data_IF_989905738589
#
_entry.id   IF_989905738589
#
_cell.length_a   1.000
_cell.length_b   1.000
_cell.length_c   1.000
_cell.angle_alpha   90.00
_cell.angle_beta   90.00
_cell.angle_gamma   90.00
#
_symmetry.space_group_name_H-M   'P 1'
#
loop_
_entity.id
_entity.type
_entity.pdbx_description
1 polymer ?
#
# COMPACT_ATOMS: atom_id res chain seq x y z
N UNK A 1 11.16 -1.89 18.29
CA UNK A 1 12.02 -1.81 17.91
C UNK A 1 12.48 -2.57 16.41
N UNK A 2 11.60 -1.81 15.55
CA UNK A 2 11.82 -2.70 14.36
C UNK A 2 13.06 -2.87 13.78
N UNK A 3 13.57 -3.71 13.20
CA UNK A 3 14.68 -4.16 12.28
C UNK A 3 14.32 -4.09 11.07
N UNK A 4 13.26 -4.05 10.34
CA UNK A 4 13.04 -4.53 8.75
C UNK A 4 12.14 -3.04 8.87
N UNK A 5 11.84 -2.80 7.70
CA UNK A 5 10.64 -1.78 7.35
C UNK A 5 10.20 -1.80 6.45
N UNK A 6 9.33 -3.15 6.44
CA UNK A 6 8.81 -3.63 5.45
C UNK A 6 7.48 -3.04 4.98
N UNK A 7 6.38 -2.58 5.71
CA UNK A 7 5.73 -1.75 5.63
C UNK A 7 5.28 -0.56 7.01
N UNK A 8 3.75 -0.09 7.51
CA UNK A 8 3.77 0.93 8.00
C UNK A 8 3.31 0.43 9.55
N UNK A 9 3.09 -0.90 9.68
CA UNK A 9 2.95 -1.72 10.78
C UNK A 9 3.65 -1.71 12.17
N UNK A 10 5.38 -0.95 11.82
CA UNK A 10 6.24 -0.41 12.80
C UNK A 10 5.51 0.44 13.56
N UNK A 11 4.56 1.23 13.33
CA UNK A 11 4.30 2.77 14.23
C UNK A 11 2.67 2.64 13.74
N UNK A 12 1.90 1.50 13.17
CA UNK A 12 0.48 2.18 13.27
C UNK A 12 -0.33 1.45 14.24
N UNK A 13 -1.49 1.80 14.32
CA UNK A 13 -2.15 1.33 15.28
C UNK A 13 -3.11 -0.27 15.16
N UNK A 14 -2.66 -0.84 13.96
CA UNK A 14 -3.00 -2.09 12.81
C UNK A 14 -2.36 -3.25 13.42
N UNK A 15 -2.86 -4.20 13.21
CA UNK A 15 -1.45 -5.46 13.31
C UNK A 15 -2.61 -6.46 12.47
N UNK A 16 -1.26 -7.12 11.17
CA UNK A 16 -1.89 -7.99 10.76
C UNK A 16 -0.97 -9.61 11.35
N UNK A 17 -2.80 -9.97 11.33
CA UNK A 17 -2.28 -11.66 12.74
C UNK A 17 -3.20 -12.64 11.24
N UNK A 18 -2.74 -13.98 11.64
CA UNK A 18 -3.04 -15.21 11.17
C UNK A 18 -3.58 -15.70 12.11
N UNK A 19 -4.44 -16.06 11.69
CA UNK A 19 -5.82 -16.94 12.62
C UNK A 19 -5.22 -18.61 12.58
N UNK A 20 -6.29 -19.51 13.06
CA UNK A 20 -6.14 -20.53 13.52
C UNK A 20 -6.08 -21.64 12.08
N UNK A 21 -6.60 -20.87 10.69
CA UNK A 21 -6.54 -21.45 9.14
C UNK A 21 -5.39 -20.88 8.95
N UNK A 22 -4.58 -20.45 9.34
CA UNK A 22 -3.14 -19.31 8.62
C UNK A 22 -3.87 -18.24 7.89
N UNK A 23 -5.29 -17.26 7.90
CA UNK A 23 -5.62 -16.36 7.03
C UNK A 23 -5.12 -15.01 7.72
N UNK A 24 -4.50 -14.29 6.86
CA UNK A 24 -4.16 -12.98 7.52
C UNK A 24 -5.34 -12.24 7.70
N UNK A 25 -4.90 -11.59 8.90
CA UNK A 25 -6.03 -10.38 9.20
C UNK A 25 -5.67 -9.10 9.68
N UNK A 26 -6.23 -8.44 9.56
CA UNK A 26 -5.93 -6.69 9.65
C UNK A 26 -6.69 -6.42 10.64
N UNK A 27 -5.69 -6.79 11.73
CA UNK A 27 -6.50 -5.74 12.86
C UNK A 27 -6.69 -4.20 13.55
N UNK A 28 -7.39 -4.00 14.88
CA UNK A 28 -7.59 -2.89 15.52
C UNK A 28 -6.20 -3.29 16.26
N UNK A 29 -5.52 -2.56 17.01
CA UNK A 29 -4.26 -2.83 17.82
C UNK A 29 -4.20 -1.41 18.67
N UNK A 30 -2.87 -0.69 18.90
CA UNK A 30 -2.40 0.25 19.39
C UNK A 30 -1.11 0.88 18.73
N UNK A 31 -1.27 2.08 18.82
CA UNK A 31 -0.16 2.58 18.62
C UNK A 31 0.98 2.35 19.75
N UNK A 32 2.37 2.12 19.45
CA UNK A 32 3.40 1.89 20.24
C UNK A 32 3.81 3.40 21.08
N UNK A 33 4.08 3.32 22.45
CA UNK A 33 4.33 4.27 23.17
C UNK A 33 5.64 4.62 22.51
N UNK A 34 6.59 4.03 21.89
CA UNK A 34 7.81 4.61 21.71
C UNK A 34 8.75 3.29 20.42
N UNK A 35 9.34 4.23 19.60
CA UNK A 35 9.46 3.61 18.60
C UNK A 35 11.66 3.81 18.78
N UNK A 36 12.43 2.98 18.59
CA UNK A 36 13.76 3.05 18.41
C UNK A 36 13.97 2.46 17.22
N UNK A 37 14.38 2.99 16.24
CA UNK A 37 14.63 2.44 14.61
C UNK A 37 16.27 2.76 14.23
N UNK A 38 17.08 1.86 14.12
CA UNK A 38 18.31 2.05 14.24
C UNK A 38 18.25 1.56 12.45
N UNK A 39 18.96 3.15 12.07
CA UNK A 39 19.06 3.07 10.44
C UNK A 39 20.45 2.20 10.45
N UNK A 40 21.39 1.34 10.86
CA UNK A 40 22.39 0.68 10.29
C UNK A 40 21.73 -0.77 10.36
N UNK A 41 20.80 -1.01 11.65
CA UNK A 41 20.27 -2.15 11.13
C UNK A 41 19.35 -1.93 10.24
N UNK A 42 18.41 -1.57 9.98
CA UNK A 42 17.73 -1.11 8.54
C UNK A 42 18.12 -1.09 7.67
N UNK A 43 19.72 -0.53 7.32
CA UNK A 43 20.40 -0.64 6.36
C UNK A 43 21.09 -2.19 5.42
N UNK A 44 20.88 -2.79 6.95
CA UNK A 44 21.93 -3.97 6.80
C UNK A 44 20.78 -4.93 6.69
N UNK A 45 19.61 -4.70 6.85
CA UNK A 45 18.36 -5.87 6.45
C UNK A 45 17.94 -6.34 5.23
N UNK A 46 17.90 -7.69 4.65
CA UNK A 46 17.46 -7.73 3.11
C UNK A 46 16.90 -6.62 2.50
N UNK A 47 17.61 -6.36 0.93
CA UNK A 47 17.09 -5.35 0.11
C UNK A 47 15.70 -5.47 -0.05
N UNK A 48 14.93 -6.35 -0.12
CA UNK A 48 13.89 -6.83 -0.83
C UNK A 48 12.77 -6.15 0.68
N UNK A 49 13.02 -6.40 1.67
CA UNK A 49 11.89 -5.83 2.82
C UNK A 49 12.14 -3.94 2.65
N UNK A 50 13.36 -3.31 2.57
CA UNK A 50 13.20 -1.75 2.45
C UNK A 50 12.58 -1.38 1.25
N UNK A 51 12.92 -2.39 0.37
CA UNK A 51 12.19 -2.15 -1.70
C UNK A 51 10.75 -1.78 -1.03
N UNK A 52 10.35 -3.16 0.19
CA UNK A 52 8.76 -3.40 0.07
C UNK A 52 8.45 -2.53 0.57
N UNK A 53 8.82 -1.56 2.39
CA UNK A 53 8.52 -0.35 2.40
C UNK A 53 7.89 0.55 2.02
N UNK A 54 8.89 0.71 0.76
CA UNK A 54 9.31 2.31 -0.51
C UNK A 54 7.27 1.84 -1.19
N UNK A 55 6.75 0.57 -1.38
CA UNK A 55 5.93 0.19 -2.49
C UNK A 55 4.84 0.78 -1.38
N UNK A 56 4.40 0.51 0.07
CA UNK A 56 3.99 0.78 1.41
C UNK A 56 3.30 1.79 1.43
N UNK A 57 4.64 2.89 1.72
CA UNK A 57 4.53 4.48 1.81
C UNK A 57 3.86 4.82 0.90
N UNK A 58 4.33 4.54 -0.33
CA UNK A 58 3.78 5.10 -1.77
C UNK A 58 2.60 5.42 -2.20
N UNK A 59 1.96 3.86 -1.73
CA UNK A 59 0.70 3.67 -1.88
C UNK A 59 -0.05 4.08 -1.12
N UNK A 60 0.21 4.83 -0.48
CA UNK A 60 -1.06 6.21 0.47
C UNK A 60 -0.99 7.37 -0.14
N UNK A 61 -0.79 7.55 -1.13
CA UNK A 61 -1.38 8.45 -2.30
C UNK A 61 -2.38 7.95 -2.95
N UNK A 62 -2.19 6.74 -3.61
CA UNK A 62 -3.86 5.82 -3.82
C UNK A 62 -4.88 5.93 -2.75
N UNK A 63 -4.65 5.57 -1.86
CA UNK A 63 -5.40 5.90 -0.80
C UNK A 63 -6.02 6.87 -0.10
N UNK A 64 -5.09 7.97 -0.80
CA UNK A 64 -5.83 9.33 -0.59
C UNK A 64 -6.24 9.91 -1.17
N UNK A 65 -6.63 9.09 -2.80
CA UNK A 65 -7.47 9.26 -3.78
C UNK A 65 -8.79 8.47 -3.57
N UNK A 66 -8.41 7.52 -3.18
CA UNK A 66 -9.53 6.54 -2.67
C UNK A 66 -10.07 7.46 -1.61
N UNK A 67 -9.58 7.69 -0.58
CA UNK A 67 -10.55 8.84 0.58
C UNK A 67 -10.90 9.85 0.02
N UNK A 68 -10.69 11.11 -0.62
CA UNK A 68 -11.16 12.21 -1.57
C UNK A 68 -12.38 11.39 -2.50
N UNK A 69 -12.50 10.31 -3.26
CA UNK A 69 -13.45 10.01 -4.28
C UNK A 69 -14.53 9.56 -3.66
N UNK A 70 -14.08 8.64 -1.74
CA UNK A 70 -15.41 8.69 -0.74
C UNK A 70 -15.96 9.74 -0.70
N UNK A 71 -15.32 10.69 -0.21
CA UNK A 71 -15.61 12.11 0.27
C UNK A 71 -16.71 12.71 -0.87
N UNK A 72 -16.22 12.93 -2.42
CA UNK A 72 -17.06 13.70 -3.20
C UNK A 72 -18.32 12.77 -3.34
N UNK A 73 -18.00 11.51 -3.21
CA UNK A 73 -19.49 10.61 -3.69
C UNK A 73 -20.56 10.88 -2.18
N UNK A 74 -19.99 11.63 -1.15
CA UNK A 74 -20.52 11.47 0.50
C UNK A 74 -21.02 10.37 1.31
N UNK A 75 -20.14 9.05 0.86
CA UNK A 75 -19.73 8.06 1.19
C UNK A 75 -18.77 8.37 3.08
N UNK A 76 -18.32 9.32 3.39
CA UNK A 76 -17.28 9.32 4.29
C UNK A 76 -16.60 10.95 4.38
N UNK A 77 -16.63 11.30 5.31
CA UNK A 77 -15.66 12.57 6.16
C UNK A 77 -13.77 12.34 5.89
N UNK A 78 -13.52 12.93 5.90
CA UNK A 78 -11.91 13.50 5.62
C UNK A 78 -11.11 14.28 6.63
N UNK A 79 -10.31 13.54 7.87
CA UNK A 79 -9.28 14.11 8.54
C UNK A 79 -8.47 14.47 7.85
N UNK A 80 -7.94 16.29 7.85
CA UNK A 80 -7.57 17.48 6.82
C UNK A 80 -5.79 17.03 7.38
N UNK A 81 -5.94 16.80 8.91
CA UNK A 81 -4.35 16.39 9.79
C UNK A 81 -3.62 15.24 8.59
N UNK A 82 -4.47 14.40 8.92
CA UNK A 82 -4.05 13.10 8.52
C UNK A 82 -3.63 12.90 7.21
N UNK A 83 -4.95 13.48 6.65
CA UNK A 83 -5.04 13.89 4.85
C UNK A 83 -2.87 14.37 4.72
N UNK A 84 -3.16 15.12 5.38
CA UNK A 84 -1.89 16.04 4.95
C UNK A 84 -0.57 15.41 5.28
N UNK A 85 -0.40 15.24 6.52
CA UNK A 85 0.59 14.03 6.92
C UNK A 85 1.31 13.25 5.72
N UNK A 86 -0.11 12.10 5.67
CA UNK A 86 0.13 11.05 4.64
C UNK A 86 0.44 11.04 3.24
N UNK A 87 0.42 12.56 2.76
CA UNK A 87 0.29 13.15 1.73
C UNK A 87 1.59 13.44 1.42
N UNK A 88 2.33 14.12 2.58
CA UNK A 88 3.67 14.83 2.70
C UNK A 88 4.60 13.50 2.71
N UNK A 89 4.32 12.80 3.66
CA UNK A 89 4.97 11.55 3.62
C UNK A 89 5.27 10.50 2.29
N UNK A 90 4.10 10.29 1.88
CA UNK A 90 4.19 9.81 0.13
C UNK A 90 4.88 10.81 -1.09
N UNK A 91 4.66 12.10 -0.79
CA UNK A 91 5.20 12.42 -1.42
C UNK A 91 7.01 13.00 -1.72
N UNK A 92 7.43 13.03 -0.02
CA UNK A 92 8.70 13.04 -0.11
C UNK A 92 9.51 11.81 -0.72
N UNK A 93 9.14 10.56 -0.86
CA UNK A 93 9.56 9.55 -1.20
C UNK A 93 9.46 9.67 -2.76
N UNK A 94 8.61 10.15 -3.40
CA UNK A 94 8.09 10.18 -5.00
C UNK A 94 9.12 11.22 -5.36
N UNK A 95 9.53 12.40 -4.76
CA UNK A 95 10.03 13.66 -5.22
C UNK A 95 11.72 13.58 -4.84
N UNK A 96 11.95 12.44 -4.37
CA UNK A 96 13.42 12.15 -4.13
C UNK A 96 14.19 11.97 -5.41
N UNK A 97 15.69 12.62 -5.39
CA UNK A 97 15.92 11.84 -6.25
C UNK A 97 17.12 10.70 -6.74
N UNK A 98 17.10 10.33 -5.34
CA UNK A 98 18.63 9.18 -5.17
C UNK A 98 17.38 7.85 -5.72
N UNK A 99 15.92 7.31 -5.13
CA UNK A 99 15.11 6.51 -5.05
C UNK A 99 16.18 5.03 -4.75
N UNK A 100 17.38 5.15 -4.25
CA UNK A 100 18.14 4.22 -4.07
C UNK A 100 17.67 3.60 -2.36
N UNK A 101 17.53 2.35 -2.15
CA UNK A 101 17.08 1.63 -1.10
C UNK A 101 18.56 1.31 -0.31
N UNK A 102 19.96 1.48 -0.91
CA UNK A 102 21.16 1.43 -0.16
C UNK A 102 21.58 2.38 0.30
N UNK A 103 20.88 4.22 0.03
CA UNK A 103 21.32 5.17 0.37
C UNK A 103 20.71 4.77 1.76
N UNK A 104 21.40 5.26 2.68
CA UNK A 104 20.93 5.73 4.61
C UNK A 104 20.11 7.14 4.47
N UNK A 105 20.07 8.31 3.78
CA UNK A 105 19.47 9.11 3.40
C UNK A 105 17.64 8.76 3.01
N UNK A 106 17.96 8.33 1.69
CA UNK A 106 16.63 7.73 1.37
C UNK A 106 15.74 7.12 2.21
N UNK A 107 16.28 5.70 2.81
CA UNK A 107 15.70 4.50 4.03
C UNK A 107 15.42 5.32 5.12
N UNK A 108 16.27 6.62 5.66
CA UNK A 108 15.81 7.65 6.44
C UNK A 108 14.16 7.97 5.84
N UNK A 109 14.58 8.68 4.99
CA UNK A 109 13.08 9.57 4.23
C UNK A 109 11.74 8.76 4.34
N UNK A 110 12.01 7.06 4.10
CA UNK A 110 11.20 6.62 4.13
C UNK A 110 10.77 5.81 5.52
N UNK A 111 11.78 5.42 6.18
CA UNK A 111 11.24 5.32 7.46
C UNK A 111 10.64 6.63 8.51
N UNK A 112 10.42 7.70 8.10
CA UNK A 112 9.72 8.95 8.79
C UNK A 112 8.48 9.14 8.01
N UNK A 113 8.20 8.38 6.82
CA UNK A 113 7.46 8.80 5.70
C UNK A 113 6.36 7.38 6.17
N UNK A 114 7.07 6.20 6.76
CA UNK A 114 5.87 5.23 7.24
C UNK A 114 5.64 5.89 8.76
N UNK A 115 6.59 6.35 9.61
CA UNK A 115 6.09 6.20 10.27
C UNK A 115 4.83 7.39 10.50
N UNK A 116 5.03 8.30 10.04
CA UNK A 116 3.96 9.64 9.72
C UNK A 116 2.96 9.08 9.35
N UNK A 117 2.55 8.14 8.67
CA UNK A 117 1.74 7.02 8.09
C UNK A 117 1.58 6.67 9.38
N UNK A 118 1.84 6.06 9.84
CA UNK A 118 1.60 5.43 11.59
C UNK A 118 0.64 6.79 12.49
N UNK A 119 1.45 7.67 12.21
CA UNK A 119 0.57 8.99 13.32
C UNK A 119 -0.49 9.27 12.33
N UNK A 120 -0.72 9.32 11.23
CA UNK A 120 -1.89 9.64 10.31
C UNK A 120 -3.01 8.62 10.63
N UNK A 121 -3.06 7.26 10.80
CA UNK A 121 -3.90 6.42 11.06
C UNK A 121 -4.28 6.62 12.45
N UNK A 122 -3.28 6.94 13.54
CA UNK A 122 -4.14 7.36 14.91
C UNK A 122 -4.73 8.87 15.18
N UNK A 123 -4.79 9.71 14.32
CA UNK A 123 -4.98 10.71 14.07
C UNK A 123 -6.70 10.43 13.75
N UNK A 124 -6.42 9.82 12.41
CA UNK A 124 -7.59 10.06 12.14
C UNK A 124 -9.00 8.48 12.71
N UNK A 125 -8.11 7.56 13.29
CA UNK A 125 -8.86 6.61 13.98
C UNK A 125 -9.22 5.46 12.57
N UNK A 126 -8.73 5.55 11.82
CA UNK A 126 -8.84 4.72 10.90
C UNK A 126 -7.62 3.97 9.86
N UNK A 127 -7.65 3.07 9.49
CA UNK A 127 -6.09 3.25 8.24
C UNK A 127 -6.45 3.82 6.65
N UNK A 128 -7.46 4.69 6.50
CA UNK A 128 -7.59 5.43 5.72
C UNK A 128 -6.64 6.77 4.91
N UNK A 129 -5.87 6.99 5.94
CA UNK A 129 -5.11 7.79 4.99
C UNK A 129 -3.45 6.95 4.41
N UNK A 130 -3.62 5.63 5.43
CA UNK A 130 -2.65 4.93 4.20
C UNK A 130 -2.89 3.59 3.47
N UNK A 131 -4.42 3.54 3.69
CA UNK A 131 -5.03 1.87 3.01
C UNK A 131 -6.62 2.28 2.21
N UNK A 132 -6.26 1.88 1.01
CA UNK A 132 -7.73 2.23 0.11
C UNK A 132 -7.69 0.92 -0.71
N UNK A 133 -8.04 0.84 -1.95
CA UNK A 133 -8.14 -0.14 -3.04
C UNK A 133 -7.06 -1.00 -3.46
N UNK A 134 -5.86 -0.35 -3.17
CA UNK A 134 -4.86 -1.02 -3.66
C UNK A 134 -4.65 -1.95 -2.42
N UNK A 135 -4.71 -1.65 -1.20
CA UNK A 135 -4.40 -2.83 -0.06
C UNK A 135 -5.67 -3.78 0.02
N UNK A 136 -7.10 -3.35 -0.38
CA UNK A 136 -7.83 -4.28 -0.46
C UNK A 136 -7.53 -5.81 -2.06
N UNK A 137 -6.91 -5.15 -2.26
CA UNK A 137 -5.83 -6.10 -3.48
C UNK A 137 -5.23 -6.81 -2.81
N UNK A 138 -3.88 -6.38 -2.15
CA UNK A 138 -3.34 -6.97 -1.65
C UNK A 138 -4.15 -8.02 -0.37
N UNK A 139 -4.83 -7.26 0.35
CA UNK A 139 -5.89 -8.06 1.29
C UNK A 139 -6.11 -9.65 0.41
N UNK A 140 -6.73 -9.49 -0.65
CA UNK A 140 -7.13 -10.46 -1.25
C UNK A 140 -6.39 -11.44 -1.70
N UNK A 141 -5.32 -11.09 -2.41
CA UNK A 141 -3.90 -11.87 -2.35
C UNK A 141 -3.55 -12.68 -1.26
N UNK A 142 -3.60 -12.47 -0.04
CA UNK A 142 -3.30 -12.55 1.02
C UNK A 142 -4.04 -14.29 1.55
N UNK A 143 -5.56 -13.88 1.09
CA UNK A 143 -6.81 -14.62 1.17
C UNK A 143 -6.53 -16.01 0.04
N UNK A 144 -6.41 -15.17 -1.28
CA UNK A 144 -5.83 -16.42 -1.87
C UNK A 144 -4.83 -16.97 -1.50
N UNK A 145 -3.75 -16.87 -0.70
CA UNK A 145 -2.08 -17.21 -0.73
C UNK A 145 -1.21 -17.23 -1.90
N UNK A 146 -0.30 -16.04 -1.12
CA UNK A 146 0.87 -15.61 -1.96
C UNK A 146 2.27 -15.66 -1.33
N UNK A 147 3.45 -15.59 -1.91
CA UNK A 147 4.41 -15.35 -1.26
C UNK A 147 5.44 -14.05 -1.38
N UNK A 148 4.48 -13.37 -2.26
CA UNK A 148 4.74 -11.73 -2.20
C UNK A 148 5.17 -10.88 -0.84
N UNK A 149 5.71 -9.92 -0.60
CA UNK A 149 5.65 -9.19 0.88
C UNK A 149 4.42 -8.22 0.34
N UNK A 150 3.87 -7.80 1.65
CA UNK A 150 2.87 -6.77 1.78
C UNK A 150 2.89 -5.55 0.61
N UNK A 151 4.16 -4.78 0.56
CA UNK A 151 4.19 -3.69 0.36
C UNK A 151 5.05 -3.83 -1.17
N UNK A 152 4.89 -4.95 -1.68
CA UNK A 152 4.83 -5.13 -3.08
C UNK A 152 3.74 -5.61 -3.83
N UNK A 153 2.56 -6.42 -3.38
CA UNK A 153 1.84 -6.64 -3.75
C UNK A 153 0.83 -5.00 -3.94
N UNK A 154 0.65 -4.10 -2.53
CA UNK A 154 0.49 -2.82 -2.54
C UNK A 154 0.71 -2.41 -3.54
N UNK A 155 1.77 -2.04 -3.98
CA UNK A 155 2.58 -1.22 -5.06
C UNK A 155 1.64 -1.91 -6.89
N UNK A 156 1.50 -3.17 -6.81
CA UNK A 156 0.35 -3.62 -8.00
C UNK A 156 -0.47 -3.18 -7.68
N UNK A 157 -0.93 -3.35 -6.82
CA UNK A 157 -2.41 -2.75 -6.43
C UNK A 157 -2.99 -1.01 -6.48
N UNK A 158 -1.53 -0.41 -6.46
CA UNK A 158 -1.46 1.41 -6.76
C UNK A 158 -1.54 1.23 -8.17
N UNK A 159 -0.85 0.71 -8.98
CA UNK A 159 -1.07 0.71 -10.66
C UNK A 159 -2.64 0.64 -10.85
N UNK A 160 -2.72 -0.70 -10.20
CA UNK A 160 -4.03 -1.44 -11.13
C UNK A 160 -5.23 -0.18 -10.50
N UNK A 161 -5.62 0.40 -9.38
CA UNK A 161 -6.22 1.54 -8.78
C UNK A 161 -6.25 2.93 -9.13
N UNK A 162 -4.63 3.59 -9.63
CA UNK A 162 -4.75 4.50 -10.41
C UNK A 162 -5.20 4.62 -12.14
N UNK A 163 -5.11 3.41 -12.15
CA UNK A 163 -5.33 3.16 -13.90
C UNK A 163 -7.04 3.61 -13.52
N UNK A 164 -7.62 2.62 -13.07
CA UNK A 164 -9.04 2.77 -12.63
C UNK A 164 -9.82 3.95 -12.17
N UNK A 165 -9.11 4.67 -11.37
CA UNK A 165 -9.47 6.14 -11.62
C UNK A 165 -8.82 7.10 -12.46
N UNK A 166 -8.63 6.71 -13.49
CA UNK A 166 -8.06 7.52 -14.90
C UNK A 166 -6.98 8.71 -14.56
N UNK A 167 -6.23 8.29 -13.30
CA UNK A 167 -4.74 8.77 -12.73
C UNK A 167 -3.78 8.80 -13.76
N UNK A 168 -2.61 8.82 -13.35
CA UNK A 168 -1.34 9.09 -13.85
C UNK A 168 -0.41 7.70 -13.31
N UNK A 169 -0.96 6.58 -13.67
CA UNK A 169 -0.77 5.24 -12.76
C UNK A 169 0.91 4.79 -13.54
N UNK A 170 1.04 5.12 -14.22
CA UNK A 170 2.64 5.20 -15.22
C UNK A 170 3.54 6.18 -14.02
N UNK A 171 3.14 7.24 -13.61
CA UNK A 171 4.07 7.38 -12.04
C UNK A 171 4.47 6.41 -11.37
N UNK A 172 3.66 5.62 -10.97
CA UNK A 172 3.46 4.89 -9.95
C UNK A 172 4.06 3.97 -10.12
N UNK A 173 4.33 3.12 -11.54
CA UNK A 173 5.03 2.66 -12.32
C UNK A 173 6.83 2.55 -12.41
N UNK A 174 6.98 3.84 -12.85
CA UNK A 174 8.17 3.72 -12.82
C UNK A 174 9.05 4.46 -11.79
N UNK A 175 8.27 5.04 -10.71
CA UNK A 175 8.75 5.16 -9.23
C UNK A 175 9.29 3.69 -8.49
N UNK A 176 8.10 2.59 -8.85
CA UNK A 176 8.63 1.38 -8.23
C UNK A 176 9.86 0.60 -9.20
N UNK A 177 9.45 0.52 -10.53
CA UNK A 177 10.74 0.46 -11.67
C UNK A 177 11.57 0.86 -11.07
N UNK A 178 12.62 1.78 -10.76
CA UNK A 178 13.42 2.79 -10.04
C UNK A 178 13.98 2.19 -8.98
N UNK A 179 12.85 1.97 -7.99
CA UNK A 179 13.44 1.04 -6.86
C UNK A 179 13.78 -0.34 -6.71
N UNK A 180 12.87 -0.82 -7.70
CA UNK A 180 12.80 -2.45 -8.22
C UNK A 180 12.09 -3.49 -7.49
N UNK A 181 10.82 -2.51 -7.05
CA UNK A 181 9.78 -3.16 -6.92
C UNK A 181 9.33 -3.98 -8.08
N UNK A 182 8.20 -5.14 -7.98
CA UNK A 182 7.80 -6.17 -8.75
C UNK A 182 6.40 -4.81 -9.28
N UNK A 183 5.68 -4.97 -10.92
CA UNK A 183 5.17 -4.22 -10.99
C UNK A 183 4.59 -4.57 -11.93
N UNK A 184 4.46 -6.26 -12.02
CA UNK A 184 3.23 -7.20 -12.92
C UNK A 184 3.11 -8.30 -12.04
N UNK A 185 2.22 -9.52 -12.40
CA UNK A 185 1.49 -10.49 -11.86
C UNK A 185 3.05 -11.58 -11.34
N UNK A 186 3.58 -11.54 -12.69
CA UNK A 186 4.79 -12.66 -12.22
C UNK A 186 5.35 -12.09 -11.37
N UNK A 187 6.20 -10.87 -11.35
CA UNK A 187 7.02 -10.13 -10.55
C UNK A 187 6.70 -10.19 -9.07
N UNK A 188 5.68 -10.40 -8.80
CA UNK A 188 5.10 -11.22 -7.71
C UNK A 188 5.11 -12.59 -7.37
N UNK A 189 5.32 -13.29 -8.54
CA UNK A 189 5.16 -15.08 -8.20
C UNK A 189 3.72 -15.44 -8.27
N UNK A 190 2.91 -14.98 -8.66
CA UNK A 190 1.87 -15.04 -8.71
C UNK A 190 1.12 -14.89 -10.22
N UNK A 191 0.37 -15.89 -10.80
CA UNK A 191 -0.62 -16.10 -12.47
C UNK A 191 -1.64 -14.97 -12.83
N UNK A 192 -1.47 -14.69 -13.89
CA UNK A 192 -2.66 -13.42 -14.39
C UNK A 192 -3.86 -13.68 -13.82
N UNK A 193 -4.36 -15.19 -14.05
CA UNK A 193 -5.75 -15.55 -13.16
C UNK A 193 -5.78 -14.96 -11.93
N UNK A 194 -4.74 -15.48 -11.39
CA UNK A 194 -4.72 -15.06 -9.65
C UNK A 194 -4.85 -13.10 -9.19
N UNK A 195 -3.94 -12.37 -10.30
CA UNK A 195 -4.34 -11.36 -9.95
C UNK A 195 -5.70 -10.72 -10.01
N UNK A 196 -6.13 -11.20 -11.78
CA UNK A 196 -7.52 -10.52 -12.07
C UNK A 196 -8.87 -11.32 -10.96
N UNK A 197 -8.08 -12.41 -10.15
CA UNK A 197 -9.19 -12.55 -8.80
C UNK A 197 -8.86 -12.07 -7.99
N UNK A 198 -8.02 -11.47 -7.46
CA UNK A 198 -7.52 -10.36 -6.04
C UNK A 198 -8.57 -9.20 -6.51
N UNK A 199 -8.21 -8.87 -7.87
CA UNK A 199 -8.59 -7.51 -7.81
C UNK A 199 -10.06 -7.26 -8.14
N UNK A 200 -10.92 -8.76 -8.70
CA UNK A 200 -12.11 -8.72 -8.10
C UNK A 200 -12.71 -9.00 -7.06
N UNK A 201 -12.36 -9.91 -5.91
CA UNK A 201 -12.22 -10.31 -4.73
C UNK A 201 -11.89 -8.97 -3.95
N UNK A 202 -11.33 -8.10 -3.90
CA UNK A 202 -10.92 -6.75 -3.29
C UNK A 202 -11.98 -6.47 -2.26
N UNK A 203 -12.72 -5.88 -3.29
CA UNK A 203 -14.49 -5.09 -2.28
C UNK A 203 -14.59 -6.16 -0.84
N UNK A 204 -14.33 -7.53 -0.83
CA UNK A 204 -15.32 -8.15 -0.06
C UNK A 204 -14.14 -8.41 1.33
N UNK A 205 -12.70 -7.71 1.27
CA UNK A 205 -12.04 -7.70 2.28
C UNK A 205 -12.23 -6.61 3.02
N UNK A 206 -12.80 -5.66 2.80
CA UNK A 206 -13.25 -4.47 3.87
C UNK A 206 -14.36 -3.93 3.35
N UNK A 207 -15.92 -4.72 3.35
CA UNK A 207 -16.77 -4.47 2.60
C UNK A 207 -17.96 -2.93 3.59
N UNK A 208 -17.10 -2.50 4.57
CA UNK A 208 -17.28 -0.92 4.85
C UNK A 208 -16.56 0.17 3.67
N UNK A 209 -15.58 -0.39 3.79
CA UNK A 209 -15.18 0.41 2.57
C UNK A 209 -15.57 1.31 1.03
N UNK A 210 -15.39 2.35 0.45
CA UNK A 210 -16.01 2.52 -0.15
C UNK A 210 -14.23 3.35 -1.26
N UNK A 211 -13.76 3.07 -2.18
CA UNK A 211 -12.78 2.98 -2.82
C UNK A 211 -13.34 2.88 -4.21
N UNK A 212 -12.35 2.99 -5.11
CA UNK A 212 -12.50 2.74 -7.23
C UNK A 212 -13.17 1.66 -7.51
N UNK A 213 -12.69 0.57 -6.50
CA UNK A 213 -13.18 -0.44 -7.02
C UNK A 213 -14.75 -0.85 -6.62
N UNK A 214 -15.14 -0.02 -5.80
CA UNK A 214 -16.98 -0.16 -5.57
C UNK A 214 -17.05 0.60 -6.41
N UNK A 215 -16.73 2.04 -6.89
CA UNK A 215 -17.10 3.09 -7.68
C UNK A 215 -17.30 2.69 -9.05
N UNK A 216 -16.44 1.78 -9.28
CA UNK A 216 -16.53 1.41 -11.02
C UNK A 216 -17.55 0.28 -10.69
N UNK A 217 -17.91 -0.57 -9.89
CA UNK A 217 -18.28 -1.74 -9.77
C UNK A 217 -17.40 -2.89 -9.71
N UNK A 218 -16.09 -2.87 -9.56
CA UNK A 218 -15.36 -3.82 -10.22
C UNK A 218 -16.14 -5.36 -10.70
N UNK A 219 -15.65 -6.11 -11.76
CA UNK A 219 -16.00 -7.46 -11.88
C UNK A 219 -14.59 -8.04 -12.82
N UNK A 220 -14.93 -9.32 -13.18
CA UNK A 220 -13.72 -9.66 -14.19
C UNK A 220 -13.86 -8.95 -15.52
N UNK A 221 -14.46 -8.70 -16.27
CA UNK A 221 -14.27 -7.80 -17.43
C UNK A 221 -13.12 -6.64 -16.83
N UNK A 222 -13.49 -5.71 -16.36
CA UNK A 222 -12.94 -4.95 -16.12
C UNK A 222 -11.73 -4.71 -15.42
N UNK A 223 -11.43 -5.79 -14.31
CA UNK A 223 -9.94 -6.35 -13.64
C UNK A 223 -9.36 -6.89 -14.79
N UNK A 224 -9.48 -7.32 -15.99
CA UNK A 224 -8.55 -8.02 -17.07
C UNK A 224 -8.44 -6.59 -17.63
N UNK A 225 -9.25 -5.91 -18.36
CA UNK A 225 -9.37 -4.66 -19.07
C UNK A 225 -8.10 -3.76 -18.78
N UNK A 226 -7.97 -3.60 -16.99
CA UNK A 226 -7.54 -2.35 -16.28
C UNK A 226 -5.67 -3.31 -15.78
N UNK A 227 -5.63 -4.17 -16.07
CA UNK A 227 -4.73 -5.33 -16.01
C UNK A 227 -3.86 -5.59 -16.55
N UNK A 228 -4.60 -5.43 -17.81
CA UNK A 228 -3.72 -5.42 -19.82
C UNK A 228 -3.37 -4.07 -19.86
N UNK A 229 -4.40 -2.95 -20.18
CA UNK A 229 -3.72 -1.62 -20.18
C UNK A 229 -2.61 -0.95 -19.09
N UNK A 230 -2.43 -1.87 -17.94
CA UNK A 230 -1.28 -1.35 -17.14
C UNK A 230 -0.67 -2.01 -17.39
N UNK A 231 -0.12 -3.48 -18.37
CA UNK A 231 0.75 -4.25 -18.41
C UNK A 231 1.43 -5.12 -17.30
N UNK A 232 -0.05 -5.21 -16.19
CA UNK A 232 0.34 -5.91 -14.46
C UNK A 232 0.29 -7.22 -15.66
N UNK A 233 -0.76 -7.82 -16.27
CA UNK A 233 -1.03 -8.72 -16.76
C UNK A 233 -0.08 -9.01 -18.49
#
# INVERSE_FOLDING_TARGET
VPTLMSHDGICSPIAVLKDGAGKSQSLVARMPHGLIADLEVIAASPVRTRRAGVGDLVSNLSALSDWRLACECGKEEMEDFAYLLSNTAALSVVKSESKNVEDKLFLRDVLNGLILGGIAMEIAGTSRPCSGGEHEFSHALDVIGTSALHGEQVAVGTILCSYLRGEDWQLYKRVFDLVGLPVNASGLGISSETAVRALVEAPRTRPDRYTILEHVGIDEKIAREAAEATGVI
#
